data_IF_457817050837
#
_entry.id   IF_457817050837
#
_cell.length_a   1.000
_cell.length_b   1.000
_cell.length_c   1.000
_cell.angle_alpha   90.00
_cell.angle_beta   90.00
_cell.angle_gamma   90.00
#
_symmetry.space_group_name_H-M   'P 1'
#
loop_
_entity.id
_entity.type
_entity.pdbx_description
1 polymer ?
#
# COMPACT_ATOMS: atom_id res chain seq x y z
N UNK A 1 32.10 15.42 -1.64
CA UNK A 1 30.29 15.36 -2.06
C UNK A 1 29.86 14.03 -1.95
N UNK A 2 28.77 14.26 -0.79
CA UNK A 2 28.06 12.26 -0.82
C UNK A 2 26.69 12.98 -1.15
N UNK A 3 25.88 11.97 -2.00
CA UNK A 3 24.73 12.08 -2.65
C UNK A 3 24.31 10.71 -1.28
N UNK A 4 23.06 11.03 -1.14
CA UNK A 4 21.97 10.14 -0.03
C UNK A 4 20.38 10.53 -0.80
N UNK A 5 20.03 9.29 -1.09
CA UNK A 5 18.60 9.15 -1.66
C UNK A 5 17.94 8.47 -0.58
N UNK A 6 16.81 9.42 -0.24
CA UNK A 6 15.57 9.44 0.82
C UNK A 6 14.24 9.46 0.15
N UNK A 7 13.53 8.14 0.31
CA UNK A 7 12.31 8.13 -0.09
C UNK A 7 11.81 6.55 0.44
N UNK A 8 10.24 6.39 0.87
CA UNK A 8 9.82 5.50 1.60
C UNK A 8 10.18 4.05 1.94
N UNK A 9 10.28 3.47 0.27
CA UNK A 9 10.85 2.51 0.20
C UNK A 9 12.15 1.93 0.63
N UNK A 10 13.22 2.75 1.26
CA UNK A 10 14.59 2.56 1.07
C UNK A 10 14.65 1.90 2.46
N UNK A 11 15.66 0.83 2.46
CA UNK A 11 16.07 0.56 3.56
C UNK A 11 16.58 1.12 4.76
N UNK A 12 15.53 0.65 6.19
CA UNK A 12 16.03 2.05 7.85
C UNK A 12 17.41 2.33 7.46
N UNK A 13 18.58 1.22 7.59
CA UNK A 13 19.49 1.56 7.37
C UNK A 13 20.24 2.59 6.68
N UNK A 14 20.11 2.90 5.74
CA UNK A 14 20.24 4.12 4.54
C UNK A 14 19.39 4.83 4.78
N UNK A 15 18.31 4.94 4.96
CA UNK A 15 17.24 6.03 5.87
C UNK A 15 18.04 6.90 6.74
N UNK A 16 18.74 6.23 7.80
CA UNK A 16 19.13 7.11 8.82
C UNK A 16 20.44 7.67 8.34
N UNK A 17 21.15 7.32 7.39
CA UNK A 17 22.27 7.85 6.68
C UNK A 17 22.24 9.30 7.16
N UNK A 18 20.89 9.92 6.03
CA UNK A 18 20.64 11.45 5.74
C UNK A 18 20.57 12.45 7.40
N UNK A 19 20.42 11.42 8.30
CA UNK A 19 20.48 12.48 9.84
C UNK A 19 21.55 12.00 10.65
N UNK A 20 22.90 11.25 10.19
CA UNK A 20 24.11 11.03 11.24
C UNK A 20 25.11 12.48 10.18
N UNK A 21 25.67 13.45 11.51
CA UNK A 21 26.18 14.26 10.68
C UNK A 21 27.52 13.54 10.07
N UNK A 22 27.72 14.16 8.95
CA UNK A 22 29.31 13.57 8.01
C UNK A 22 30.14 15.32 8.06
N UNK A 23 30.87 15.18 7.79
CA UNK A 23 32.22 15.97 7.24
C UNK A 23 31.66 16.72 6.00
N UNK A 24 32.05 15.70 4.92
CA UNK A 24 31.48 15.98 3.55
C UNK A 24 30.12 16.79 2.92
N UNK A 25 30.58 17.56 2.22
CA UNK A 25 28.79 18.36 1.68
C UNK A 25 27.97 17.45 1.14
N UNK A 26 26.50 17.56 1.46
CA UNK A 26 25.97 16.89 1.15
C UNK A 26 24.71 17.12 0.11
N UNK A 27 24.36 16.13 -0.92
CA UNK A 27 23.11 16.27 -1.65
C UNK A 27 21.95 15.08 -1.66
N UNK A 28 20.89 16.18 -1.07
CA UNK A 28 19.83 14.54 -0.77
C UNK A 28 18.61 14.45 -1.65
N UNK A 29 18.71 13.60 -2.36
CA UNK A 29 17.69 13.06 -3.45
C UNK A 29 16.84 12.24 -3.05
N UNK A 30 15.28 13.13 -2.82
CA UNK A 30 14.63 12.75 -1.87
C UNK A 30 12.81 12.66 -2.82
N UNK A 31 11.92 11.94 -2.19
CA UNK A 31 10.69 12.18 -2.61
C UNK A 31 9.60 13.05 -1.53
N UNK A 32 8.87 13.04 -1.63
CA UNK A 32 7.87 14.26 -0.75
C UNK A 32 7.99 13.33 0.47
N UNK A 33 8.69 12.30 1.27
CA UNK A 33 8.82 11.70 2.50
C UNK A 33 9.33 12.71 3.10
N UNK A 34 10.21 13.88 2.26
CA UNK A 34 11.49 14.51 3.04
C UNK A 34 9.85 16.03 3.27
N UNK A 35 9.00 16.12 2.55
CA UNK A 35 8.02 18.03 2.71
C UNK A 35 7.62 17.43 4.21
N UNK A 36 7.17 16.04 4.92
CA UNK A 36 5.76 15.92 6.24
C UNK A 36 6.34 15.37 7.34
N UNK A 37 6.90 14.12 6.82
CA UNK A 37 7.14 13.02 7.14
C UNK A 37 8.54 12.74 8.05
N UNK A 38 9.29 13.67 7.77
CA UNK A 38 11.15 13.63 8.26
C UNK A 38 11.35 15.03 8.39
N UNK A 39 12.27 15.40 9.16
CA UNK A 39 13.32 16.44 9.18
C UNK A 39 14.67 15.97 9.22
N UNK A 40 15.01 16.50 8.52
CA UNK A 40 16.84 16.18 7.74
C UNK A 40 17.34 17.68 8.58
N UNK A 41 18.21 16.96 9.30
CA UNK A 41 18.76 18.37 9.62
C UNK A 41 19.81 18.73 8.96
N UNK A 42 20.04 20.22 9.52
CA UNK A 42 21.43 21.25 8.49
C UNK A 42 21.03 21.07 7.29
N UNK A 43 19.74 21.12 6.77
CA UNK A 43 18.79 21.85 5.59
C UNK A 43 19.92 23.29 5.26
N UNK A 44 20.41 23.85 4.13
CA UNK A 44 20.41 24.93 3.73
C UNK A 44 19.72 25.52 2.20
N UNK A 45 19.77 24.43 1.75
CA UNK A 45 19.44 24.85 0.43
C UNK A 45 18.65 23.68 0.02
N UNK A 46 17.40 24.15 -0.50
CA UNK A 46 16.24 22.98 -1.02
C UNK A 46 15.76 23.35 -2.37
N UNK A 47 15.85 22.44 -3.44
CA UNK A 47 16.18 22.60 -5.00
C UNK A 47 14.74 21.57 -5.23
N UNK A 48 13.33 22.64 -5.51
CA UNK A 48 12.07 22.03 -5.40
C UNK A 48 11.82 21.74 -7.27
N UNK A 49 11.78 20.81 -7.78
CA UNK A 49 10.92 20.58 -9.43
C UNK A 49 9.79 20.63 -9.56
N UNK A 50 9.02 20.99 -8.17
CA UNK A 50 7.45 21.11 -8.57
C UNK A 50 6.42 20.29 -8.47
N UNK A 51 7.36 19.13 -8.57
CA UNK A 51 6.83 17.21 -8.72
C UNK A 51 6.74 16.76 -7.27
N UNK A 52 5.51 15.56 -7.51
CA UNK A 52 5.15 14.38 -6.63
C UNK A 52 4.69 13.47 -7.41
N UNK A 53 4.84 12.14 -6.87
CA UNK A 53 3.93 11.09 -7.19
C UNK A 53 2.94 11.24 -6.00
N UNK A 54 1.87 11.59 -6.67
CA UNK A 54 0.58 11.58 -5.71
C UNK A 54 -0.30 10.21 -6.45
N UNK A 55 -0.97 9.33 -5.24
CA UNK A 55 -1.98 8.63 -4.99
C UNK A 55 -2.94 9.01 -5.77
N UNK A 56 -3.76 8.37 -6.72
CA UNK A 56 -4.92 8.62 -7.31
C UNK A 56 -5.58 7.14 -7.68
N UNK A 57 -7.19 7.28 -7.31
CA UNK A 57 -7.72 5.80 -8.04
C UNK A 57 -8.50 6.27 -9.51
N UNK A 58 -7.87 5.68 -10.48
CA UNK A 58 -8.12 5.55 -11.93
C UNK A 58 -9.67 4.96 -12.14
N UNK A 59 -10.58 5.43 -12.19
CA UNK A 59 -11.87 4.97 -12.85
C UNK A 59 -12.02 3.99 -13.82
N UNK A 60 -10.69 4.17 -14.80
CA UNK A 60 -11.15 3.18 -16.09
C UNK A 60 -10.57 1.74 -15.42
N UNK A 61 -9.29 1.57 -14.93
CA UNK A 61 -9.11 0.20 -14.25
C UNK A 61 -9.51 -0.04 -12.93
N UNK A 62 -9.74 1.19 -12.27
CA UNK A 62 -10.33 0.77 -10.80
C UNK A 62 -9.80 0.35 -9.86
N UNK A 63 -7.98 0.75 -10.23
CA UNK A 63 -6.83 0.53 -9.44
C UNK A 63 -6.09 2.02 -9.07
N UNK A 64 -5.79 1.71 -8.01
CA UNK A 64 -4.80 2.83 -7.54
C UNK A 64 -3.71 3.11 -8.15
N UNK A 65 -3.17 4.40 -8.79
CA UNK A 65 -2.37 4.80 -9.44
C UNK A 65 -1.57 5.96 -9.01
N UNK A 66 -0.07 5.91 -9.26
CA UNK A 66 0.90 7.29 -8.23
C UNK A 66 1.46 8.01 -10.15
N UNK A 67 0.47 8.75 -10.38
CA UNK A 67 1.28 9.43 -11.83
C UNK A 67 2.12 10.62 -11.05
N UNK A 68 2.62 11.13 -11.59
CA UNK A 68 4.13 12.53 -11.61
C UNK A 68 3.01 13.60 -12.09
N UNK A 69 2.75 14.55 -10.96
CA UNK A 69 2.11 15.77 -10.81
C UNK A 69 2.42 16.91 -10.49
N UNK A 70 2.01 17.89 -10.61
CA UNK A 70 2.49 18.94 -10.07
C UNK A 70 1.88 19.26 -8.75
N UNK A 71 2.91 19.97 -7.78
CA UNK A 71 2.19 20.16 -5.76
C UNK A 71 1.58 21.35 -6.38
N UNK A 72 0.93 21.09 -4.68
CA UNK A 72 0.04 22.57 -4.55
C UNK A 72 1.05 23.69 -4.03
N UNK A 73 0.58 25.05 -3.79
CA UNK A 73 1.30 26.22 -3.29
C UNK A 73 1.53 25.70 -2.12
N UNK A 74 0.57 24.95 -1.14
CA UNK A 74 0.80 25.09 -0.09
C UNK A 74 2.49 23.67 0.45
N UNK A 75 2.25 22.32 -0.70
CA UNK A 75 3.12 21.51 -0.82
C UNK A 75 4.75 22.44 -1.07
N UNK A 76 4.55 23.01 -2.11
CA UNK A 76 5.61 23.62 -2.33
C UNK A 76 6.47 24.63 -0.78
N UNK A 77 5.62 25.63 -0.76
CA UNK A 77 5.88 26.43 0.37
C UNK A 77 6.20 25.14 1.56
N UNK A 78 5.55 24.09 2.08
CA UNK A 78 6.20 22.78 3.19
C UNK A 78 8.06 22.74 2.69
N UNK A 79 8.17 22.58 1.18
CA UNK A 79 9.32 22.15 1.03
C UNK A 79 10.14 23.02 1.18
N UNK A 80 9.77 24.48 1.21
CA UNK A 80 10.51 25.79 1.30
C UNK A 80 10.90 25.83 2.82
N UNK A 81 9.77 25.52 3.57
CA UNK A 81 10.33 25.50 5.12
C UNK A 81 11.63 24.40 5.73
N UNK A 82 11.57 23.94 4.70
CA UNK A 82 12.93 22.38 5.42
C UNK A 82 14.11 23.12 5.37
N UNK A 83 14.24 24.27 4.57
CA UNK A 83 15.69 25.10 5.03
C UNK A 83 15.71 25.59 5.75
N UNK A 84 14.46 26.51 6.29
CA UNK A 84 14.69 27.50 6.99
C UNK A 84 14.56 27.22 8.88
N UNK A 85 14.77 25.50 9.18
CA UNK A 85 14.38 24.99 10.31
C UNK A 85 15.46 25.41 11.54
N UNK A 86 16.98 25.48 11.25
CA UNK A 86 17.83 25.51 12.09
C UNK A 86 18.49 27.33 11.89
N UNK A 87 18.38 28.38 11.07
CA UNK A 87 18.72 29.31 10.25
C UNK A 87 18.15 29.67 9.17
N UNK A 88 18.62 30.65 8.76
CA UNK A 88 18.27 31.28 6.99
C UNK A 88 18.70 30.62 6.19
N UNK A 89 18.16 29.85 5.65
CA UNK A 89 18.23 29.10 4.34
C UNK A 89 17.61 29.37 2.80
N UNK A 90 17.92 29.06 1.55
CA UNK A 90 17.09 28.97 0.00
C UNK A 90 16.52 27.86 -0.17
N UNK A 91 15.94 28.22 -0.67
CA UNK A 91 14.85 27.47 -1.97
C UNK A 91 14.79 28.09 -3.64
N UNK A 92 15.55 27.12 -4.51
CA UNK A 92 15.28 27.27 -5.60
C UNK A 92 14.48 26.72 -6.29
N UNK A 93 13.12 27.04 -6.64
CA UNK A 93 12.18 26.61 -7.56
C UNK A 93 13.06 26.24 -8.69
N UNK A 94 12.58 25.28 -9.71
CA UNK A 94 12.86 24.98 -11.23
C UNK A 94 11.72 24.93 -11.77
N UNK A 95 10.58 26.16 -11.85
CA UNK A 95 9.53 26.31 -12.11
C UNK A 95 9.19 28.35 -12.06
N UNK A 96 8.56 28.65 -12.79
CA UNK A 96 8.47 30.11 -12.71
C UNK A 96 7.33 30.72 -11.52
N UNK A 97 7.52 31.58 -11.15
CA UNK A 97 6.23 32.52 -10.36
C UNK A 97 5.02 32.22 -10.68
N UNK A 98 4.71 33.04 -11.90
CA UNK A 98 3.73 32.03 -12.87
C UNK A 98 2.91 31.10 -12.53
N UNK A 99 3.95 29.93 -12.90
CA UNK A 99 3.30 28.54 -12.92
C UNK A 99 2.73 28.34 -11.47
N UNK A 100 4.06 28.82 -10.58
CA UNK A 100 3.57 28.11 -8.94
C UNK A 100 2.18 29.15 -8.35
N UNK A 101 1.81 30.68 -9.24
CA UNK A 101 0.44 31.42 -8.60
C UNK A 101 -0.67 30.35 -9.76
N UNK A 102 -0.54 29.64 -10.59
CA UNK A 102 -1.33 29.24 -11.11
C UNK A 102 -1.59 28.13 -11.03
N UNK A 103 -1.18 27.38 -9.81
CA UNK A 103 -1.46 25.75 -9.03
C UNK A 103 -2.32 25.64 -7.38
N UNK A 104 -2.55 24.58 -7.60
CA UNK A 104 -4.17 24.83 -6.41
C UNK A 104 -2.95 25.26 -5.41
N UNK A 105 -3.95 25.91 -4.51
CA UNK A 105 -3.33 26.38 -2.96
C UNK A 105 -3.49 24.95 -2.36
N UNK A 106 -3.69 24.13 -2.39
CA UNK A 106 -3.98 22.87 -1.51
C UNK A 106 -3.97 21.55 -2.24
N UNK A 107 -3.40 20.55 -1.73
CA UNK A 107 -3.45 19.41 -2.47
C UNK A 107 -4.98 18.42 -1.99
N UNK A 108 -5.91 18.23 -3.05
CA UNK A 108 -6.71 17.49 -3.00
C UNK A 108 -7.05 16.45 -1.47
N UNK A 109 -7.98 16.84 -0.48
CA UNK A 109 -8.45 15.42 0.19
C UNK A 109 -8.32 14.35 -0.70
N UNK A 110 -7.94 13.25 0.85
CA UNK A 110 -7.85 12.12 0.25
C UNK A 110 -9.51 11.01 -0.43
N UNK A 111 -10.14 11.65 0.47
CA UNK A 111 -11.51 11.07 -0.18
C UNK A 111 -11.64 11.47 -1.71
N UNK A 112 -11.33 12.47 -2.22
CA UNK A 112 -11.11 12.91 -3.45
C UNK A 112 -10.19 12.13 -4.53
N UNK A 113 -9.44 11.52 -4.15
CA UNK A 113 -8.23 10.49 -4.47
C UNK A 113 -8.27 8.94 -4.36
N UNK A 114 -9.23 8.47 -3.65
CA UNK A 114 -8.77 6.86 -3.34
C UNK A 114 -10.46 6.22 -3.76
N UNK A 115 -10.61 5.11 -3.62
CA UNK A 115 -11.69 4.23 -3.72
C UNK A 115 -12.91 4.63 -2.39
N UNK A 116 -13.82 4.91 -2.65
CA UNK A 116 -14.71 4.91 -1.77
C UNK A 116 -15.62 3.88 -0.88
N UNK A 117 -15.34 2.31 -1.38
CA UNK A 117 -15.88 1.30 -1.20
C UNK A 117 -16.12 1.19 0.06
N UNK A 118 -14.93 0.92 1.15
CA UNK A 118 -14.81 0.86 2.24
C UNK A 118 -15.51 2.08 2.94
N UNK A 119 -15.02 3.44 2.84
CA UNK A 119 -15.78 4.49 3.39
C UNK A 119 -17.23 4.44 3.28
N UNK A 120 -18.18 4.37 2.18
CA UNK A 120 -19.52 3.91 1.86
C UNK A 120 -20.25 2.84 2.15
N UNK A 121 -19.66 1.32 2.56
CA UNK A 121 -19.99 0.29 3.27
C UNK A 121 -20.00 0.21 4.49
N UNK A 122 -19.16 1.54 5.42
CA UNK A 122 -18.76 1.80 6.40
C UNK A 122 -19.78 2.55 6.92
N UNK A 123 -20.55 4.03 5.92
CA UNK A 123 -21.65 4.67 6.45
C UNK A 123 -22.69 4.05 6.43
N UNK A 124 -22.86 2.94 5.50
CA UNK A 124 -24.27 2.16 5.14
C UNK A 124 -24.33 1.28 6.72
N UNK A 125 -23.22 0.52 6.98
CA UNK A 125 -23.77 -0.35 8.39
C UNK A 125 -23.48 0.52 9.98
N UNK A 126 -23.28 1.52 9.47
CA UNK A 126 -23.57 2.28 11.12
C UNK A 126 -24.48 3.27 11.03
N UNK A 127 -25.17 3.36 9.75
CA UNK A 127 -26.42 4.16 9.99
C UNK A 127 -26.25 5.63 9.90
N UNK A 128 -25.07 5.81 9.04
CA UNK A 128 -24.75 7.54 8.88
C UNK A 128 -25.32 8.55 7.79
N UNK A 129 -26.35 7.55 7.45
CA UNK A 129 -27.25 7.73 6.03
C UNK A 129 -26.56 8.07 4.52
N UNK A 130 -26.63 7.96 3.49
CA UNK A 130 -26.08 8.14 2.12
C UNK A 130 -25.04 8.73 1.77
N UNK A 131 -23.91 8.48 1.22
CA UNK A 131 -23.00 9.59 1.35
C UNK A 131 -23.11 10.81 0.35
N UNK A 132 -23.76 11.04 -0.31
CA UNK A 132 -24.27 12.20 -1.04
C UNK A 132 -24.90 12.76 -0.54
N UNK A 133 -25.43 12.82 1.11
CA UNK A 133 -26.28 13.62 1.46
C UNK A 133 -25.24 13.70 2.74
N UNK A 134 -24.02 13.41 2.90
CA UNK A 134 -23.39 13.77 4.16
C UNK A 134 -22.68 14.96 3.96
N UNK A 135 -22.69 15.71 5.04
CA UNK A 135 -22.03 16.93 4.99
C UNK A 135 -20.74 17.39 4.99
N UNK A 136 -19.75 16.53 3.64
CA UNK A 136 -18.17 16.97 3.09
C UNK A 136 -18.11 18.38 3.23
N UNK A 137 -17.00 19.08 3.70
CA UNK A 137 -16.00 20.07 3.10
C UNK A 137 -15.61 20.00 1.74
N UNK A 138 -15.47 18.80 1.55
CA UNK A 138 -15.07 18.68 0.10
C UNK A 138 -16.17 17.55 -0.80
N UNK A 139 -16.96 17.61 -0.92
CA UNK A 139 -17.58 16.20 -1.52
C UNK A 139 -16.91 15.07 -3.13
N UNK A 140 -17.32 14.57 -2.59
CA UNK A 140 -16.97 13.77 -3.72
C UNK A 140 -17.33 13.61 -4.96
N UNK A 141 -16.85 13.64 -5.91
CA UNK A 141 -17.91 13.38 -7.45
C UNK A 141 -18.59 12.38 -7.29
N UNK A 142 -19.73 12.38 -8.13
CA UNK A 142 -20.83 11.57 -8.05
C UNK A 142 -20.46 10.08 -8.98
N UNK A 143 -19.16 10.48 -10.08
CA UNK A 143 -19.12 9.21 -10.08
C UNK A 143 -18.00 8.53 -9.22
N UNK A 144 -17.15 8.96 -8.31
CA UNK A 144 -16.56 8.19 -7.60
C UNK A 144 -17.22 7.43 -6.45
N UNK A 145 -18.32 8.19 -6.61
CA UNK A 145 -19.96 7.08 -5.60
C UNK A 145 -20.38 6.14 -6.10
N UNK A 146 -20.58 6.80 -7.60
CA UNK A 146 -21.57 5.29 -8.00
C UNK A 146 -20.55 4.51 -8.50
N UNK A 147 -18.81 4.60 -9.14
CA UNK A 147 -17.57 3.43 -8.75
C UNK A 147 -17.99 2.69 -7.34
N UNK A 148 -17.67 2.92 -6.54
CA UNK A 148 -17.59 2.37 -5.45
C UNK A 148 -19.13 1.83 -4.70
N UNK A 149 -20.12 2.04 -5.70
CA UNK A 149 -21.70 1.38 -5.20
C UNK A 149 -21.47 0.20 -6.14
N UNK A 150 -21.06 0.28 -7.47
CA UNK A 150 -21.18 -0.84 -7.96
C UNK A 150 -19.40 -1.53 -8.31
N UNK A 151 -19.01 -1.54 -7.32
CA UNK A 151 -17.93 -2.46 -6.44
C UNK A 151 -18.50 -3.06 -5.39
N UNK A 152 -19.16 -2.23 -4.65
CA UNK A 152 -19.97 -3.23 -3.51
C UNK A 152 -20.84 -4.07 -3.90
N UNK A 153 -21.70 -3.71 -4.98
CA UNK A 153 -22.45 -4.53 -5.76
C UNK A 153 -22.50 -5.67 -6.42
N UNK A 154 -20.89 -5.97 -7.41
CA UNK A 154 -19.76 -6.80 -8.01
C UNK A 154 -19.63 -7.39 -6.39
N UNK A 155 -19.22 -7.18 -5.50
CA UNK A 155 -18.97 -8.38 -4.12
C UNK A 155 -19.86 -8.67 -3.51
N UNK A 156 -20.78 -8.57 -3.74
CA UNK A 156 -22.42 -8.93 -3.03
C UNK A 156 -22.76 -8.28 -1.92
N UNK A 157 -21.59 -7.13 -1.63
CA UNK A 157 -22.21 -6.32 -0.49
C UNK A 157 -23.19 -5.44 0.16
N UNK A 158 -24.06 -5.46 -0.97
CA UNK A 158 -25.13 -4.26 -0.77
C UNK A 158 -25.96 -4.86 -2.41
N UNK A 159 -27.17 -4.56 -2.22
CA UNK A 159 -28.25 -5.19 -2.89
C UNK A 159 -28.78 -4.09 -4.27
N UNK A 160 -29.46 -4.00 -5.25
CA UNK A 160 -29.97 -3.36 -6.10
C UNK A 160 -30.59 -1.83 -5.29
N UNK A 161 -31.18 -2.12 -4.39
CA UNK A 161 -31.80 -0.71 -3.66
C UNK A 161 -30.04 -0.15 -2.80
N UNK A 162 -28.76 -0.35 -3.31
CA UNK A 162 -27.70 -0.09 -2.49
C UNK A 162 -27.96 -0.51 -0.89
N UNK A 163 -28.49 -1.16 -0.22
CA UNK A 163 -28.76 -1.46 0.90
C UNK A 163 -28.07 -2.72 1.56
N UNK A 164 -26.99 -2.55 2.55
CA UNK A 164 -26.14 -3.96 3.00
C UNK A 164 -26.68 -5.08 3.16
N UNK A 165 -26.25 -5.79 2.71
CA UNK A 165 -26.85 -6.89 2.78
C UNK A 165 -26.09 -7.85 4.10
N UNK A 166 -26.22 -9.18 4.59
CA UNK A 166 -25.65 -9.63 5.02
C UNK A 166 -23.75 -9.84 5.13
N UNK A 167 -23.25 -10.17 3.68
CA UNK A 167 -22.04 -10.32 3.77
C UNK A 167 -21.25 -8.83 3.59
N UNK A 168 -22.21 -7.95 3.48
CA UNK A 168 -21.73 -6.22 3.05
C UNK A 168 -21.58 -6.33 4.56
N UNK A 169 -22.78 -6.45 5.76
CA UNK A 169 -22.17 -6.13 7.44
C UNK A 169 -21.07 -7.15 7.71
N UNK A 170 -20.63 -7.97 7.08
CA UNK A 170 -19.61 -8.82 7.76
C UNK A 170 -18.43 -8.30 7.17
N UNK A 171 -18.48 -8.08 5.64
CA UNK A 171 -17.20 -6.76 4.72
C UNK A 171 -16.94 -6.17 5.74
N UNK A 172 -17.92 -5.01 6.26
CA UNK A 172 -17.59 -3.85 7.08
C UNK A 172 -16.62 -3.82 8.57
N UNK A 173 -16.75 -4.98 9.23
CA UNK A 173 -15.67 -5.10 10.35
C UNK A 173 -14.88 -5.47 9.93
N UNK A 174 -14.30 -6.09 9.06
CA UNK A 174 -13.04 -5.92 8.78
C UNK A 174 -11.94 -4.74 8.09
N UNK A 175 -10.48 -4.77 9.18
CA UNK A 175 -9.96 -3.66 8.74
C UNK A 175 -8.77 -3.36 7.66
N UNK A 176 -9.51 -3.89 6.99
CA UNK A 176 -9.07 -4.20 5.02
C UNK A 176 -9.85 -3.51 4.25
N UNK A 177 -9.00 -3.14 3.25
CA UNK A 177 -9.97 -3.38 1.73
C UNK A 177 -10.95 -4.05 1.77
N UNK A 178 -12.45 -4.05 0.82
CA UNK A 178 -13.37 -4.54 1.07
C UNK A 178 -13.10 -5.87 0.27
N UNK A 179 -12.35 -5.26 -0.92
CA UNK A 179 -11.62 -6.77 -1.99
C UNK A 179 -11.03 -7.85 -0.79
N UNK A 180 -10.00 -7.76 -0.58
CA UNK A 180 -9.43 -8.67 0.72
C UNK A 180 -10.31 -9.18 1.72
N UNK A 181 -11.33 -8.44 2.35
CA UNK A 181 -12.20 -8.87 2.96
C UNK A 181 -13.15 -10.42 2.36
N UNK A 182 -13.49 -9.65 1.05
CA UNK A 182 -14.15 -10.79 0.52
C UNK A 182 -13.51 -11.69 0.53
N UNK A 183 -12.17 -12.01 0.03
CA UNK A 183 -11.13 -12.62 -0.26
C UNK A 183 -11.10 -14.07 0.97
N UNK A 184 -11.35 -12.85 2.13
CA UNK A 184 -11.29 -13.76 3.24
C UNK A 184 -12.19 -14.71 3.73
N UNK A 185 -13.32 -14.18 3.19
CA UNK A 185 -14.69 -14.74 3.57
C UNK A 185 -15.48 -16.09 2.83
N UNK A 186 -14.47 -15.49 1.60
CA UNK A 186 -14.54 -16.67 0.47
C UNK A 186 -13.52 -18.15 0.87
N UNK A 187 -12.41 -17.46 1.26
CA UNK A 187 -11.50 -18.14 1.60
C UNK A 187 -11.62 -19.76 3.03
N UNK A 188 -12.96 -19.08 3.76
CA UNK A 188 -13.41 -19.93 4.87
C UNK A 188 -14.27 -21.02 3.98
N UNK A 189 -15.15 -20.44 3.24
CA UNK A 189 -15.96 -21.48 2.51
C UNK A 189 -15.42 -22.24 1.60
N UNK A 190 -13.95 -22.35 0.86
CA UNK A 190 -13.17 -22.94 -0.13
C UNK A 190 -11.94 -23.40 0.79
N UNK A 191 -12.01 -23.34 2.33
CA UNK A 191 -11.45 -24.33 2.83
C UNK A 191 -9.63 -23.86 2.78
N UNK A 192 -9.69 -22.73 2.69
CA UNK A 192 -8.20 -22.28 2.99
C UNK A 192 -8.23 -20.89 2.93
N UNK A 193 -8.80 -20.47 3.98
CA UNK A 193 -8.31 -19.70 5.28
C UNK A 193 -6.73 -19.13 5.40
N UNK A 194 -6.72 -20.04 5.91
CA UNK A 194 -5.03 -20.26 6.63
C UNK A 194 -4.12 -19.24 5.48
N UNK A 195 -4.22 -19.44 4.37
CA UNK A 195 -3.67 -18.76 3.35
C UNK A 195 -4.04 -17.65 2.27
N UNK A 196 -5.02 -17.61 2.58
CA UNK A 196 -5.96 -16.25 2.27
C UNK A 196 -5.26 -15.04 3.11
N UNK A 197 -5.45 -15.68 4.68
CA UNK A 197 -4.63 -14.65 5.72
C UNK A 197 -3.33 -14.22 5.54
N UNK A 198 -2.44 -15.11 4.72
CA UNK A 198 -1.20 -14.74 4.34
C UNK A 198 -0.74 -13.81 3.41
N UNK A 199 -2.24 -14.21 2.71
CA UNK A 199 -1.97 -13.44 1.50
C UNK A 199 -2.79 -11.72 1.41
N UNK A 200 -3.75 -12.02 2.28
CA UNK A 200 -4.60 -10.82 2.56
C UNK A 200 -3.14 -9.83 3.56
N UNK A 201 -3.02 -10.76 4.52
CA UNK A 201 -1.80 -9.66 5.28
C UNK A 201 -0.43 -9.28 4.44
N UNK A 202 -0.27 -10.14 3.25
CA UNK A 202 1.16 -9.45 2.65
C UNK A 202 0.76 -8.31 1.84
N UNK A 203 -0.62 -8.24 1.14
CA UNK A 203 -0.97 -7.55 0.27
C UNK A 203 -1.27 -6.18 1.01
N UNK A 204 -1.31 -5.97 2.27
CA UNK A 204 -2.30 -5.00 3.43
C UNK A 204 -0.62 -4.24 3.77
N UNK A 205 0.22 -4.58 3.76
CA UNK A 205 2.03 -4.21 3.91
C UNK A 205 2.75 -3.81 2.90
N UNK A 206 4.28 -2.83 3.04
CA UNK A 206 4.64 -3.05 1.73
C UNK A 206 5.50 -4.32 1.90
N UNK A 207 5.94 -4.97 0.52
CA UNK A 207 6.48 -5.73 0.10
C UNK A 207 7.96 -6.09 1.02
N UNK A 208 7.64 -7.18 1.96
CA UNK A 208 8.84 -7.22 2.64
C UNK A 208 9.97 -7.46 1.64
N UNK A 209 9.99 -7.83 0.48
CA UNK A 209 11.28 -8.08 -0.64
C UNK A 209 12.13 -7.29 -0.76
N UNK A 210 13.58 -6.59 -0.53
CA UNK A 210 14.79 -5.41 -0.84
C UNK A 210 15.01 -5.87 -1.95
N UNK A 211 15.23 -4.90 -3.15
CA UNK A 211 15.92 -4.74 -4.20
C UNK A 211 16.71 -3.58 -4.35
N UNK A 212 18.08 -3.60 -3.09
CA UNK A 212 18.87 -2.36 -3.08
C UNK A 212 19.93 -2.30 -4.38
N UNK A 213 19.99 -0.80 -4.85
CA UNK A 213 20.53 -0.38 -5.88
C UNK A 213 21.82 -1.32 -6.34
N UNK A 214 22.64 -1.11 -5.22
CA UNK A 214 24.52 -2.15 -5.34
C UNK A 214 24.59 -3.68 -5.56
N UNK A 215 22.78 -4.14 -4.83
CA UNK A 215 22.99 -5.67 -4.92
C UNK A 215 21.59 -6.55 -5.87
N UNK A 216 21.12 -5.79 -6.36
CA UNK A 216 19.87 -6.06 -7.32
C UNK A 216 19.87 -7.56 -8.02
N UNK A 217 21.05 -8.11 -8.53
CA UNK A 217 21.55 -9.51 -8.70
C UNK A 217 21.13 -10.14 -7.74
N UNK A 218 21.97 -9.84 -6.48
CA UNK A 218 22.23 -11.10 -5.60
C UNK A 218 20.88 -11.14 -4.52
N UNK A 219 19.89 -10.29 -4.47
CA UNK A 219 18.25 -10.02 -4.30
C UNK A 219 17.48 -10.69 -4.89
N UNK A 220 17.77 -10.89 -6.60
CA UNK A 220 17.13 -11.50 -7.43
C UNK A 220 17.54 -12.78 -7.04
N UNK A 221 18.56 -13.20 -6.85
CA UNK A 221 19.20 -14.56 -6.55
C UNK A 221 18.31 -15.36 -5.71
N UNK A 222 18.34 -14.20 -4.55
CA UNK A 222 18.02 -15.02 -3.21
C UNK A 222 16.36 -15.40 -2.90
N UNK A 223 15.65 -14.55 -3.69
CA UNK A 223 14.33 -14.31 -3.85
C UNK A 223 14.06 -15.14 -4.85
N UNK A 224 14.15 -15.90 -5.79
CA UNK A 224 14.21 -16.71 -7.07
C UNK A 224 13.87 -17.82 -6.66
N UNK A 225 14.48 -18.09 -5.49
CA UNK A 225 14.04 -20.04 -5.16
C UNK A 225 12.49 -19.78 -4.48
N UNK A 226 11.75 -18.44 -4.52
CA UNK A 226 10.25 -18.57 -3.63
C UNK A 226 9.51 -18.59 -5.02
N UNK A 227 9.94 -18.31 -6.47
CA UNK A 227 9.28 -17.92 -7.58
C UNK A 227 8.55 -19.24 -7.87
N UNK A 228 7.32 -18.74 -8.30
CA UNK A 228 6.10 -19.92 -8.60
C UNK A 228 6.10 -19.96 -9.97
N UNK A 229 5.63 -20.54 -11.44
CA UNK A 229 5.83 -20.13 -12.66
C UNK A 229 4.58 -19.67 -13.06
N UNK A 230 3.34 -20.10 -11.85
CA UNK A 230 2.04 -20.37 -12.71
C UNK A 230 1.74 -18.41 -11.46
N UNK A 231 1.79 -18.57 -10.42
CA UNK A 231 1.04 -17.43 -9.56
C UNK A 231 2.12 -16.46 -8.73
N UNK A 232 2.21 -14.99 -8.93
CA UNK A 232 2.92 -14.68 -7.96
C UNK A 232 2.17 -14.73 -6.42
N UNK A 233 1.03 -14.98 -6.29
CA UNK A 233 0.84 -15.55 -4.85
C UNK A 233 1.21 -16.38 -3.83
N UNK A 234 1.23 -17.65 -4.60
CA UNK A 234 2.11 -18.93 -4.21
C UNK A 234 3.57 -18.60 -3.71
N UNK A 235 4.11 -17.28 -4.38
CA UNK A 235 5.42 -16.44 -4.06
C UNK A 235 5.27 -16.28 -2.31
N UNK A 236 4.43 -15.52 -2.53
CA UNK A 236 4.06 -15.48 -0.58
C UNK A 236 3.91 -16.33 0.33
N UNK A 237 3.24 -17.62 -0.48
CA UNK A 237 2.94 -18.37 0.39
C UNK A 237 4.03 -19.24 1.02
N UNK A 238 5.42 -19.48 0.06
CA UNK A 238 6.12 -20.14 0.38
C UNK A 238 7.27 -19.05 1.26
N UNK A 239 7.38 -17.64 0.73
CA UNK A 239 7.90 -16.98 1.19
C UNK A 239 7.62 -16.92 3.02
N UNK A 240 6.39 -16.95 3.38
CA UNK A 240 5.71 -16.87 4.21
C UNK A 240 6.44 -18.25 5.11
N UNK A 241 6.04 -19.26 4.98
CA UNK A 241 6.14 -20.73 5.13
C UNK A 241 7.87 -20.94 5.52
N UNK A 242 8.50 -20.33 4.89
CA UNK A 242 10.19 -20.09 5.09
C UNK A 242 10.65 -18.92 6.58
N UNK A 243 10.24 -17.62 6.22
CA UNK A 243 10.36 -16.85 7.15
C UNK A 243 9.41 -17.62 8.52
N UNK A 244 8.38 -17.74 8.76
CA UNK A 244 8.18 -18.74 9.85
C UNK A 244 8.95 -19.56 10.40
N UNK A 245 9.57 -20.30 10.09
CA UNK A 245 9.77 -21.38 9.82
C UNK A 245 11.35 -20.99 10.50
N UNK A 246 12.08 -19.69 10.00
CA UNK A 246 13.42 -19.48 10.59
C UNK A 246 12.92 -18.75 12.13
N UNK A 247 11.85 -18.07 12.16
CA UNK A 247 12.15 -16.98 13.28
C UNK A 247 11.99 -17.96 14.40
N UNK A 248 10.64 -19.21 13.67
CA UNK A 248 10.71 -20.41 15.08
C UNK A 248 12.16 -21.02 15.30
N UNK A 249 13.01 -21.16 14.64
CA UNK A 249 14.30 -22.23 14.57
C UNK A 249 15.57 -21.05 15.11
N UNK A 250 15.48 -19.76 15.08
CA UNK A 250 16.31 -18.77 15.26
C UNK A 250 16.11 -17.74 16.80
N UNK A 251 16.84 -17.33 17.15
CA UNK A 251 17.16 -15.78 18.04
C UNK A 251 16.42 -14.64 17.14
N UNK A 252 16.01 -13.87 17.83
CA UNK A 252 15.50 -12.62 17.46
C UNK A 252 17.07 -11.82 16.62
N UNK A 253 17.97 -12.04 17.11
CA UNK A 253 18.96 -11.39 16.61
C UNK A 253 19.54 -12.14 15.53
N UNK A 254 19.49 -13.30 15.67
CA UNK A 254 19.79 -14.71 14.31
C UNK A 254 18.74 -14.24 13.27
N UNK A 255 17.75 -13.80 13.80
CA UNK A 255 16.56 -13.84 12.88
C UNK A 255 16.64 -12.46 11.79
N UNK A 256 17.57 -11.79 12.44
CA UNK A 256 17.28 -10.28 12.48
C UNK A 256 18.79 -9.99 11.30
N UNK A 257 19.77 -10.89 11.53
CA UNK A 257 21.33 -11.03 10.85
C UNK A 257 20.68 -11.54 9.65
N UNK A 258 19.87 -13.04 9.51
CA UNK A 258 19.06 -13.38 8.10
C UNK A 258 18.81 -12.71 7.22
N UNK A 259 17.38 -12.02 8.06
CA UNK A 259 16.36 -10.94 6.66
C UNK A 259 17.40 -10.07 6.44
N UNK A 260 18.33 -9.49 6.89
CA UNK A 260 19.17 -8.76 6.39
C UNK A 260 20.23 -9.46 4.70
N UNK A 261 20.99 -10.95 5.27
CA UNK A 261 21.31 -11.24 4.36
C UNK A 261 20.67 -11.50 3.26
N UNK A 262 19.30 -12.15 3.62
CA UNK A 262 19.30 -12.68 2.29
C UNK A 262 17.77 -11.20 2.01
N UNK A 263 17.98 -9.99 1.72
CA UNK A 263 17.38 -8.78 1.11
C UNK A 263 15.98 -8.46 1.54
N UNK A 264 15.75 -8.96 3.02
CA UNK A 264 13.91 -9.28 3.23
C UNK A 264 14.04 -7.69 4.35
N UNK A 265 13.51 -6.78 4.47
CA UNK A 265 12.94 -5.60 5.47
C UNK A 265 12.68 -6.54 7.02
N UNK A 266 13.32 -6.65 7.87
CA UNK A 266 13.14 -7.13 8.87
C UNK A 266 12.00 -6.62 9.88
N UNK A 267 11.78 -5.10 9.77
CA UNK A 267 10.58 -4.67 10.34
C UNK A 267 8.91 -4.99 9.27
N UNK A 268 9.37 -4.66 8.12
CA UNK A 268 8.35 -5.26 7.45
C UNK A 268 7.78 -6.81 7.70
N UNK A 269 9.03 -7.69 7.72
CA UNK A 269 8.44 -8.93 8.05
C UNK A 269 7.57 -9.05 9.44
N UNK A 270 8.49 -8.31 10.58
CA UNK A 270 7.74 -7.84 11.86
C UNK A 270 6.22 -7.65 11.91
N UNK A 271 6.15 -6.71 10.54
CA UNK A 271 4.74 -5.91 10.45
C UNK A 271 3.54 -6.76 9.55
N UNK A 272 4.17 -7.96 8.96
CA UNK A 272 3.69 -9.32 8.40
C UNK A 272 2.96 -10.44 9.39
N UNK A 273 3.75 -10.40 9.87
CA UNK A 273 3.42 -11.28 11.37
C UNK A 273 2.49 -10.57 12.17
N UNK A 274 2.33 -9.28 12.52
CA UNK A 274 1.52 -9.21 13.65
C UNK A 274 0.53 -8.71 13.07
N UNK A 275 -0.02 -8.40 11.77
CA UNK A 275 -1.24 -8.15 10.63
C UNK A 275 -1.76 -8.90 10.96
N UNK A 276 -0.93 -10.14 10.16
CA UNK A 276 -1.34 -12.15 10.25
C UNK A 276 -1.80 -12.38 11.40
N UNK A 277 -1.31 -12.12 12.43
CA UNK A 277 -1.84 -12.37 13.76
C UNK A 277 -3.55 -11.80 13.74
N UNK A 278 -3.52 -10.93 13.75
CA UNK A 278 -4.74 -9.74 14.05
C UNK A 278 -5.53 -9.92 13.10
N UNK A 279 -5.31 -10.42 11.66
CA UNK A 279 -6.42 -11.23 11.01
C UNK A 279 -7.13 -12.57 11.36
N UNK A 280 -5.81 -13.01 11.79
CA UNK A 280 -6.65 -14.41 12.30
C UNK A 280 -7.05 -14.37 13.73
N UNK A 281 -7.38 -13.66 14.61
CA UNK A 281 -8.06 -13.06 15.54
C UNK A 281 -9.61 -12.56 15.20
N UNK A 282 -9.22 -12.10 14.27
CA UNK A 282 -10.67 -11.44 13.85
C UNK A 282 -11.66 -12.55 13.10
N UNK A 283 -10.76 -13.53 12.32
CA UNK A 283 -11.11 -14.29 11.79
C UNK A 283 -12.24 -15.31 12.88
N UNK A 284 -11.57 -15.40 13.87
CA UNK A 284 -11.73 -16.71 14.52
C UNK A 284 -13.05 -15.92 15.52
N UNK A 285 -13.25 -13.99 15.58
CA UNK A 285 -14.23 -13.45 16.17
C UNK A 285 -15.38 -13.71 15.62
N UNK A 286 -15.17 -13.40 13.76
CA UNK A 286 -16.56 -13.46 12.77
C UNK A 286 -16.76 -14.96 12.38
N UNK A 287 -16.07 -15.99 13.39
CA UNK A 287 -16.52 -17.47 13.56
C UNK A 287 -16.56 -18.22 12.07
N UNK A 288 -15.29 -17.74 11.42
CA UNK A 288 -14.75 -17.95 10.29
C UNK A 288 -14.22 -19.50 10.03
N UNK A 289 -14.58 -20.52 9.59
CA UNK A 289 -13.76 -21.72 9.60
C UNK A 289 -12.61 -21.87 8.83
N UNK A 290 -11.44 -22.29 9.47
CA UNK A 290 -10.19 -22.70 9.08
C UNK A 290 -10.28 -24.19 8.82
N UNK A 291 -9.25 -24.33 7.64
CA UNK A 291 -9.16 -25.41 6.74
C UNK A 291 -7.93 -25.81 7.83
N UNK A 292 -8.19 -27.09 7.91
CA UNK A 292 -7.14 -28.14 9.07
C UNK A 292 -5.91 -28.85 8.09
N UNK A 293 -6.33 -29.04 6.98
CA UNK A 293 -4.67 -29.15 5.92
C UNK A 293 -4.65 -27.75 4.67
N UNK A 294 -3.19 -27.81 4.27
CA UNK A 294 -3.05 -27.02 3.11
C UNK A 294 -3.96 -27.17 1.81
N UNK A 295 -4.47 -25.82 1.68
CA UNK A 295 -5.97 -25.54 0.44
C UNK A 295 -4.45 -26.06 -0.66
N UNK A 296 -5.55 -26.68 -1.93
CA UNK A 296 -4.94 -26.73 -3.01
C UNK A 296 -5.13 -25.43 -3.72
N UNK A 297 -3.78 -25.05 -4.74
CA UNK A 297 -3.59 -23.52 -5.31
C UNK A 297 -4.89 -23.55 -5.85
N UNK A 298 -5.91 -24.26 -6.80
CA UNK A 298 -7.31 -23.94 -7.07
C UNK A 298 -8.10 -22.77 -6.37
N UNK A 299 -8.25 -23.80 -5.26
CA UNK A 299 -9.15 -23.30 -3.80
C UNK A 299 -8.97 -22.23 -3.64
N UNK A 300 -7.38 -21.48 -3.83
CA UNK A 300 -7.02 -20.20 -3.49
C UNK A 300 -7.42 -19.30 -4.52
N UNK A 301 -6.76 -19.47 -5.50
CA UNK A 301 -7.05 -18.85 -6.70
C UNK A 301 -8.76 -18.25 -7.21
N UNK A 302 -9.90 -19.15 -6.59
CA UNK A 302 -10.94 -18.83 -6.40
C UNK A 302 -11.35 -18.24 -5.71
N UNK A 303 -10.94 -18.37 -4.26
CA UNK A 303 -11.62 -17.52 -2.95
C UNK A 303 -10.34 -16.04 -3.58
N UNK A 304 -9.20 -15.68 -4.14
CA UNK A 304 -8.66 -14.88 -4.56
C UNK A 304 -10.42 -14.02 -5.38
N UNK A 305 -10.33 -15.20 -6.44
CA UNK A 305 -10.92 -14.29 -7.69
C UNK A 305 -12.13 -13.82 -7.22
N UNK A 306 -12.82 -13.96 -6.15
CA UNK A 306 -14.09 -13.44 -5.45
C UNK A 306 -13.73 -11.83 -5.10
N UNK A 307 -12.96 -11.42 -4.79
CA UNK A 307 -12.49 -10.18 -4.79
C UNK A 307 -11.80 -9.52 -5.82
N UNK A 308 -11.59 -10.28 -7.17
CA UNK A 308 -11.14 -9.53 -8.24
C UNK A 308 -11.51 -9.85 -8.82
N UNK A 309 -12.82 -10.01 -9.56
CA UNK A 309 -14.30 -10.51 -10.71
C UNK A 309 -13.69 -9.20 -12.11
N UNK A 310 -13.51 -8.02 -11.75
CA UNK A 310 -13.13 -6.73 -12.43
C UNK A 310 -12.18 -7.03 -12.89
N UNK A 311 -10.92 -8.13 -12.55
CA UNK A 311 -9.59 -7.86 -12.81
C UNK A 311 -9.15 -9.10 -13.07
N UNK A 312 -10.00 -9.57 -14.43
CA UNK A 312 -9.91 -10.93 -15.23
C UNK A 312 -9.27 -10.94 -16.43
N UNK A 313 -8.04 -10.97 -17.06
CA UNK A 313 -7.60 -10.97 -18.28
C UNK A 313 -7.44 -11.96 -18.90
N UNK A 314 -7.53 -11.99 -20.31
CA UNK A 314 -7.48 -13.35 -20.77
C UNK A 314 -6.31 -12.55 -22.02
N UNK A 315 -5.32 -13.15 -21.74
CA UNK A 315 -4.21 -13.59 -22.84
C UNK A 315 -4.71 -13.32 -24.39
N UNK A 316 -4.49 -12.66 -25.11
CA UNK A 316 -4.43 -12.79 -26.64
C UNK A 316 -3.24 -13.75 -26.95
N UNK A 317 -3.06 -14.98 -27.73
CA UNK A 317 -2.31 -16.02 -27.91
C UNK A 317 -1.84 -15.31 -29.33
N UNK A 318 -2.44 -14.66 -30.24
CA UNK A 318 -1.70 -13.55 -31.18
C UNK A 318 -1.27 -12.13 -30.85
N UNK A 319 -1.16 -12.17 -29.52
CA UNK A 319 -0.51 -10.79 -28.87
C UNK A 319 0.78 -11.01 -27.68
N UNK A 320 1.51 -10.54 -27.86
CA UNK A 320 1.97 -11.00 -25.93
C UNK A 320 1.58 -9.80 -24.95
N UNK A 321 0.43 -9.33 -25.33
CA UNK A 321 -0.50 -8.76 -24.43
C UNK A 321 -1.76 -9.11 -23.56
N UNK A 322 -2.11 -8.12 -22.76
CA UNK A 322 -3.65 -9.06 -22.10
C UNK A 322 -4.48 -7.94 -22.61
#
# INVERSE_FOLDING_TARGET
TEILPLYARLPVADQRRVFHPGTARRIILCTNVAETSLTVPRIRFVIDTGFARISRYSHRSRVQRLPIEAISQASANQRKGRCGRLGPGTCIRLYSEADFDLRPEFTEPEILRTSLASVILRMLTTDLGAVEDFPFLDPPAPRMINDAYHLLFELGAIDEKRQPVALGRQLARWPLDVRLARMLIEGSKKACLHELIVLASAQSIQDPRERPLDAVAAADEAHGRFEDKDSDFMVFLQLWQYVKKQRKEKSASQFRKLCKREFLNWTRVNEWFDLNRQLYEQAREEKLSFNRKPAAPEHIHQALLSGLLSHVGHKNPEDNGY
#
